data_IF_388544893153
#
_entry.id   IF_388544893153
#
_cell.length_a   1.000
_cell.length_b   1.000
_cell.length_c   1.000
_cell.angle_alpha   90.00
_cell.angle_beta   90.00
_cell.angle_gamma   90.00
#
_symmetry.space_group_name_H-M   'P 1'
#
loop_
_entity.id
_entity.type
_entity.pdbx_description
1 polymer ?
#
# COMPACT_ATOMS: atom_id res chain seq x y z
N UNK A 1 -58.23 8.05 -25.09
CA UNK A 1 -57.10 6.56 -24.82
C UNK A 1 -56.65 6.26 -23.10
N UNK A 2 -56.15 5.20 -23.58
CA UNK A 2 -56.89 3.86 -22.45
C UNK A 2 -55.51 4.02 -21.11
N UNK A 3 -56.96 4.55 -20.13
CA UNK A 3 -56.55 4.13 -18.75
C UNK A 3 -55.40 3.14 -18.16
N UNK A 4 -55.48 2.25 -18.61
CA UNK A 4 -54.99 0.80 -18.66
C UNK A 4 -53.17 0.83 -19.30
N UNK A 5 -53.10 2.11 -20.22
CA UNK A 5 -51.50 2.22 -20.67
C UNK A 5 -50.88 3.27 -19.84
N UNK A 6 -51.41 4.10 -19.20
CA UNK A 6 -50.78 5.02 -18.07
C UNK A 6 -50.65 4.34 -16.86
N UNK A 7 -51.57 3.53 -16.63
CA UNK A 7 -51.19 2.92 -15.08
C UNK A 7 -50.03 1.66 -15.80
N UNK A 8 -49.85 1.20 -16.47
CA UNK A 8 -48.71 0.13 -16.52
C UNK A 8 -47.48 0.75 -16.73
N UNK A 9 -47.44 2.44 -17.56
CA UNK A 9 -46.31 2.81 -17.80
C UNK A 9 -45.47 3.44 -16.25
N UNK A 10 -46.62 3.93 -15.43
CA UNK A 10 -46.25 4.41 -13.76
C UNK A 10 -46.07 3.28 -12.56
N UNK A 11 -46.60 1.78 -13.30
CA UNK A 11 -45.82 0.90 -12.75
C UNK A 11 -44.14 0.39 -13.43
N UNK A 12 -44.50 0.22 -14.37
CA UNK A 12 -42.82 0.40 -14.89
C UNK A 12 -41.70 0.98 -14.59
N UNK A 13 -42.38 2.35 -14.60
CA UNK A 13 -41.70 3.42 -14.15
C UNK A 13 -41.12 3.50 -12.87
N UNK A 14 -41.93 3.26 -11.95
CA UNK A 14 -41.55 2.99 -10.10
C UNK A 14 -40.87 1.58 -10.22
N UNK A 15 -41.35 0.61 -10.88
CA UNK A 15 -40.12 -0.63 -10.88
C UNK A 15 -38.58 -0.59 -11.36
N UNK A 16 -38.64 0.43 -12.21
CA UNK A 16 -37.49 0.83 -13.06
C UNK A 16 -36.48 1.63 -12.39
N UNK A 17 -37.24 2.62 -11.37
CA UNK A 17 -36.54 3.52 -10.19
C UNK A 17 -36.29 2.83 -9.05
N UNK A 18 -36.90 1.52 -8.52
CA UNK A 18 -36.35 0.79 -7.58
C UNK A 18 -35.43 -0.68 -8.15
N UNK A 19 -35.65 -0.32 -8.92
CA UNK A 19 -33.85 -1.26 -9.41
C UNK A 19 -32.89 -0.05 -9.75
N UNK A 20 -32.96 0.89 -10.18
CA UNK A 20 -31.68 1.75 -10.55
C UNK A 20 -31.31 2.10 -8.74
N UNK A 21 -32.43 2.39 -8.20
CA UNK A 21 -31.87 3.17 -6.49
C UNK A 21 -31.11 1.89 -5.94
N UNK A 22 -31.99 0.18 -5.99
CA UNK A 22 -31.42 -0.86 -5.48
C UNK A 22 -30.11 -1.29 -5.92
N UNK A 23 -29.26 -0.94 -7.55
CA UNK A 23 -28.41 -1.27 -8.00
C UNK A 23 -27.06 -0.33 -7.02
N UNK A 24 -27.85 1.15 -7.18
CA UNK A 24 -26.91 2.42 -6.58
C UNK A 24 -26.46 1.90 -5.09
N UNK A 25 -27.32 1.50 -4.51
CA UNK A 25 -27.27 0.82 -3.19
C UNK A 25 -26.04 -0.18 -3.14
N UNK A 26 -26.40 -1.15 -4.15
CA UNK A 26 -25.62 -2.55 -4.03
C UNK A 26 -23.75 -1.67 -4.31
N UNK A 27 -23.98 -0.66 -5.54
CA UNK A 27 -22.60 -0.34 -5.90
C UNK A 27 -21.86 0.84 -4.81
N UNK A 28 -22.49 1.10 -4.27
CA UNK A 28 -21.83 2.11 -3.37
C UNK A 28 -21.68 1.24 -1.73
N UNK A 29 -22.59 0.21 -1.42
CA UNK A 29 -22.09 -0.87 -0.25
C UNK A 29 -20.61 -1.50 -1.18
N UNK A 30 -20.90 -2.09 -2.00
CA UNK A 30 -19.74 -3.20 -2.59
C UNK A 30 -17.97 -2.28 -2.79
N UNK A 31 -18.56 -0.85 -3.16
CA UNK A 31 -17.36 -0.10 -3.72
C UNK A 31 -16.57 0.27 -2.28
N UNK A 32 -17.38 0.75 -0.86
CA UNK A 32 -17.10 0.82 0.09
C UNK A 32 -16.59 -0.16 0.49
N UNK A 33 -17.21 -1.57 1.03
CA UNK A 33 -16.19 -2.81 1.13
C UNK A 33 -14.91 -3.28 0.48
N UNK A 34 -14.63 -3.15 -0.65
CA UNK A 34 -13.55 -3.02 -1.39
C UNK A 34 -12.72 -2.16 -1.16
N UNK A 35 -12.82 -0.80 -0.90
CA UNK A 35 -11.71 0.33 -0.51
C UNK A 35 -11.53 -0.26 1.34
N UNK A 36 -12.31 -0.56 1.97
CA UNK A 36 -11.91 -0.50 3.17
C UNK A 36 -10.88 -2.20 3.44
N UNK A 37 -11.44 -2.71 2.55
CA UNK A 37 -10.77 -4.43 2.71
C UNK A 37 -9.17 -3.86 2.06
N UNK A 38 -9.36 -3.11 0.90
CA UNK A 38 -7.31 -2.86 0.55
C UNK A 38 -6.84 -1.72 1.44
N UNK A 39 -7.47 -1.12 1.81
CA UNK A 39 -6.55 -0.23 3.25
C UNK A 39 -6.30 -1.16 4.35
N UNK A 40 -6.92 -2.26 4.40
CA UNK A 40 -6.77 -3.06 5.75
C UNK A 40 -5.68 -3.75 5.39
N UNK A 41 -5.60 -4.40 4.24
CA UNK A 41 -4.56 -5.94 3.56
C UNK A 41 -3.79 -4.93 3.27
N UNK A 42 -3.26 -3.25 2.72
CA UNK A 42 -2.19 -2.83 2.52
C UNK A 42 -1.54 -2.27 3.55
N UNK A 43 -2.50 -2.01 4.69
CA UNK A 43 -1.71 -1.68 6.07
C UNK A 43 -1.09 -3.07 6.78
N UNK A 44 -2.03 -4.06 6.73
CA UNK A 44 -1.02 -5.14 6.96
C UNK A 44 -0.22 -5.71 6.46
N UNK A 45 0.23 -5.84 5.19
CA UNK A 45 1.27 -6.07 4.46
C UNK A 45 2.58 -5.10 4.45
N UNK A 46 2.13 -3.86 4.60
CA UNK A 46 3.50 -3.11 4.94
C UNK A 46 4.26 -3.49 6.41
N UNK A 47 3.28 -3.77 7.31
CA UNK A 47 3.61 -4.25 8.68
C UNK A 47 4.28 -5.40 8.98
N UNK A 48 3.74 -6.53 7.92
CA UNK A 48 4.58 -7.69 7.80
C UNK A 48 6.03 -7.80 6.99
N UNK A 49 5.86 -6.59 6.22
CA UNK A 49 6.89 -6.87 5.94
C UNK A 49 8.17 -5.82 6.23
N UNK A 50 7.73 -5.07 7.07
CA UNK A 50 8.67 -4.54 8.31
C UNK A 50 8.73 -5.07 9.36
N UNK A 51 8.15 -5.94 9.81
CA UNK A 51 8.49 -7.32 10.53
C UNK A 51 9.83 -8.09 10.42
N UNK A 52 9.58 -8.44 9.14
CA UNK A 52 10.35 -9.32 8.63
C UNK A 52 11.78 -9.03 8.23
N UNK A 53 11.22 -7.80 7.83
CA UNK A 53 12.62 -6.80 7.64
C UNK A 53 13.42 -6.25 8.95
N UNK A 54 13.04 -6.02 9.93
CA UNK A 54 13.41 -6.17 11.29
C UNK A 54 14.25 -7.33 11.69
N UNK A 55 13.44 -8.54 11.37
CA UNK A 55 14.05 -9.78 11.83
C UNK A 55 14.93 -10.43 11.23
N UNK A 56 15.29 -9.96 9.62
CA UNK A 56 16.04 -10.19 8.93
C UNK A 56 17.48 -9.21 9.14
N UNK A 57 16.96 -8.06 9.13
CA UNK A 57 18.05 -7.25 9.93
C UNK A 57 18.93 -6.71 11.27
N UNK A 58 17.86 -7.61 12.04
CA UNK A 58 18.56 -7.78 13.55
C UNK A 58 19.52 -9.21 13.71
N UNK A 59 21.12 -8.80 14.25
CA UNK A 59 21.80 -9.65 13.80
C UNK A 59 21.21 -11.14 15.09
N UNK A 60 21.57 -12.41 14.40
CA UNK A 60 21.39 -13.35 14.93
C UNK A 60 21.91 -13.04 16.81
N UNK A 61 20.92 -13.06 18.04
CA UNK A 61 21.93 -13.15 19.41
C UNK A 61 22.45 -13.92 19.86
N UNK A 62 22.79 -15.13 18.89
CA UNK A 62 23.40 -16.47 18.85
C UNK A 62 25.36 -16.29 18.80
N UNK A 63 25.69 -15.24 18.35
CA UNK A 63 27.23 -14.76 18.10
C UNK A 63 27.16 -13.39 18.39
N UNK A 64 26.97 -13.29 19.98
CA UNK A 64 27.90 -12.07 20.60
C UNK A 64 29.57 -12.48 20.74
N UNK A 65 30.20 -12.86 19.96
CA UNK A 65 31.63 -12.75 19.84
C UNK A 65 32.04 -12.98 18.73
N UNK A 66 32.58 -12.05 17.94
CA UNK A 66 34.11 -11.39 17.47
C UNK A 66 33.31 -9.81 16.85
N UNK A 67 34.76 -9.51 17.79
CA UNK A 67 34.87 -7.42 17.25
C UNK A 67 34.77 -6.82 15.92
N UNK A 68 33.93 -7.32 14.92
CA UNK A 68 34.19 -7.07 13.35
C UNK A 68 32.97 -6.95 13.22
N UNK A 69 32.03 -6.44 13.65
CA UNK A 69 30.62 -5.53 12.85
C UNK A 69 31.61 -4.22 12.38
N UNK A 70 32.49 -4.21 11.53
CA UNK A 70 32.68 -3.28 10.65
C UNK A 70 31.95 -2.91 9.80
N UNK A 71 31.30 -1.56 9.80
CA UNK A 71 30.00 -0.55 9.32
C UNK A 71 29.84 -0.97 8.44
N UNK A 72 28.72 -2.02 8.07
CA UNK A 72 28.24 -2.45 6.54
C UNK A 72 26.95 -1.27 6.41
N UNK A 73 27.68 -0.07 5.54
CA UNK A 73 26.43 0.40 5.39
C UNK A 73 25.13 -0.20 4.65
N UNK A 74 24.32 0.55 5.00
CA UNK A 74 22.93 0.35 5.39
C UNK A 74 22.56 -0.21 3.72
N UNK A 75 22.82 0.29 2.53
CA UNK A 75 22.43 -0.43 1.42
C UNK A 75 22.99 -1.79 0.99
N UNK A 76 24.14 -2.13 1.80
CA UNK A 76 24.75 -3.65 1.79
C UNK A 76 23.61 -4.72 2.57
N UNK A 77 23.35 -4.24 3.35
CA UNK A 77 22.59 -5.25 4.59
C UNK A 77 21.33 -5.57 3.79
N UNK A 78 20.83 -4.08 3.17
CA UNK A 78 19.83 -4.39 2.33
C UNK A 78 19.50 -5.25 1.46
N UNK A 79 20.86 -5.29 0.43
CA UNK A 79 20.64 -6.49 -0.97
C UNK A 79 20.81 -7.63 -0.08
N UNK A 80 21.27 -8.13 1.12
CA UNK A 80 21.42 -9.57 1.18
C UNK A 80 20.08 -9.85 1.72
N UNK A 81 18.69 -9.30 1.83
CA UNK A 81 17.48 -9.00 1.95
C UNK A 81 16.26 -9.42 0.97
N UNK A 82 15.88 -10.96 0.98
CA UNK A 82 14.92 -11.10 -0.21
C UNK A 82 13.65 -10.49 0.02
N UNK A 83 12.96 -9.44 -0.48
CA UNK A 83 11.61 -8.45 -0.31
C UNK A 83 10.25 -10.06 -0.71
N UNK A 84 9.47 -10.50 0.82
CA UNK A 84 8.66 -11.37 -0.01
C UNK A 84 7.98 -11.31 -1.20
N UNK A 85 7.69 -12.47 -1.89
CA UNK A 85 6.90 -12.28 -3.48
C UNK A 85 5.54 -12.13 -3.01
N UNK A 86 4.85 -10.94 -2.86
CA UNK A 86 3.64 -10.46 -2.07
C UNK A 86 2.52 -10.99 -3.06
N UNK A 87 1.75 -12.20 -3.01
CA UNK A 87 0.72 -12.42 -3.66
C UNK A 87 -0.75 -12.10 -3.14
N UNK A 88 -0.84 -10.47 -3.52
CA UNK A 88 -2.05 -10.20 -3.17
C UNK A 88 -2.65 -10.51 -4.29
N UNK A 89 -4.69 -10.74 -3.70
CA UNK A 89 -5.76 -11.02 -4.71
C UNK A 89 -5.17 -9.86 -5.80
N UNK A 90 -5.08 -10.60 -7.29
CA UNK A 90 -5.45 -10.08 -8.82
C UNK A 90 -4.71 -8.49 -8.72
N UNK A 91 -3.39 -8.52 -8.75
CA UNK A 91 -2.63 -7.67 -9.79
C UNK A 91 -1.60 -7.22 -8.33
N UNK A 92 -0.32 -6.74 -8.00
CA UNK A 92 0.81 -5.85 -8.36
C UNK A 92 0.84 -4.77 -7.49
N UNK A 93 0.40 -5.23 -6.56
CA UNK A 93 0.89 -3.69 -5.17
C UNK A 93 2.75 -4.14 -5.32
N UNK A 94 3.38 -2.94 -5.31
CA UNK A 94 4.52 -2.85 -5.10
C UNK A 94 5.17 -2.31 -4.01
N UNK A 95 6.20 -3.13 -3.06
CA UNK A 95 6.93 -2.81 -2.29
C UNK A 95 8.40 -2.08 -2.56
N UNK A 96 8.74 -0.70 -1.74
CA UNK A 96 9.79 0.02 -1.91
C UNK A 96 10.50 0.51 -0.67
N UNK A 97 11.90 0.51 0.07
CA UNK A 97 12.44 0.99 1.12
C UNK A 97 13.17 2.09 0.26
N UNK A 98 12.89 3.03 1.52
CA UNK A 98 13.71 4.36 1.15
C UNK A 98 14.02 5.09 2.22
N UNK A 99 15.23 5.83 2.04
CA UNK A 99 15.45 6.80 3.43
C UNK A 99 14.28 8.06 3.35
N UNK A 100 14.66 8.34 4.73
CA UNK A 100 13.64 9.07 5.20
C UNK A 100 14.15 10.66 4.89
N UNK A 101 15.39 10.38 5.17
CA UNK A 101 16.07 11.95 5.16
C UNK A 101 16.69 12.41 3.34
N UNK A 102 16.91 11.32 2.80
CA UNK A 102 17.43 11.66 1.62
C UNK A 102 16.27 11.76 0.62
N UNK A 103 15.05 10.17 0.83
CA UNK A 103 14.33 10.07 -0.42
C UNK A 103 14.19 9.39 -1.24
N UNK A 104 15.97 8.60 -1.07
CA UNK A 104 16.85 7.59 -1.67
C UNK A 104 15.68 6.31 -2.04
N UNK A 105 15.18 5.78 -2.95
CA UNK A 105 14.88 4.24 -2.75
C UNK A 105 16.31 3.22 -2.50
N UNK A 106 16.46 2.34 -1.45
CA UNK A 106 17.37 1.76 -1.22
C UNK A 106 16.66 0.10 -1.92
N UNK A 107 16.12 -0.13 -2.07
CA UNK A 107 15.24 -1.38 -2.29
C UNK A 107 13.87 -1.32 -2.59
N UNK A 108 13.50 -2.29 -3.74
CA UNK A 108 12.24 -2.58 -4.74
C UNK A 108 11.78 -3.71 -4.58
N UNK A 109 10.56 -4.08 -4.82
CA UNK A 109 10.30 -5.27 -5.29
C UNK A 109 10.20 -5.34 -6.74
N UNK A 110 10.70 -6.90 -7.52
CA UNK A 110 10.46 -7.06 -8.63
C UNK A 110 9.77 -6.77 -9.79
N UNK A 111 8.66 -6.17 -9.12
CA UNK A 111 7.21 -6.00 -9.90
C UNK A 111 7.10 -3.92 -10.58
N UNK A 112 8.11 -3.48 -9.80
CA UNK A 112 8.04 -2.32 -9.72
C UNK A 112 8.52 -2.14 -11.54
N UNK A 113 9.18 -2.54 -12.13
CA UNK A 113 9.52 -2.63 -13.58
C UNK A 113 8.97 -1.80 -14.37
N UNK A 114 9.26 -0.54 -14.18
CA UNK A 114 8.56 0.65 -15.44
C UNK A 114 7.47 1.80 -14.55
N UNK A 115 7.46 1.77 -13.07
CA UNK A 115 6.56 2.41 -12.65
C UNK A 115 7.05 3.56 -11.69
N UNK A 116 6.56 4.86 -11.97
CA UNK A 116 7.34 5.70 -11.07
C UNK A 116 7.81 5.61 -9.70
N UNK A 117 9.38 5.38 -9.07
CA UNK A 117 9.34 5.92 -8.01
C UNK A 117 8.71 7.08 -7.16
N UNK A 118 7.85 6.90 -6.20
CA UNK A 118 7.11 7.92 -6.01
C UNK A 118 7.46 8.19 -4.38
N UNK A 119 7.93 9.02 -3.75
CA UNK A 119 8.22 9.36 -2.72
C UNK A 119 7.44 10.85 -2.14
N UNK A 120 6.56 11.08 -1.75
CA UNK A 120 6.12 12.31 -1.46
C UNK A 120 6.63 12.97 -0.50
N UNK A 121 7.03 14.84 -0.65
CA UNK A 121 7.20 14.96 0.47
C UNK A 121 6.40 14.82 2.01
N UNK A 122 5.42 14.99 1.80
CA UNK A 122 4.50 14.43 2.73
C UNK A 122 5.00 13.00 3.60
N UNK A 123 5.17 11.87 2.86
CA UNK A 123 5.62 10.79 3.49
C UNK A 123 6.69 10.81 3.75
N UNK A 124 7.80 11.73 3.22
CA UNK A 124 9.31 11.71 3.46
C UNK A 124 9.44 12.20 5.16
N UNK A 125 8.56 13.48 5.48
CA UNK A 125 7.80 14.40 6.59
C UNK A 125 7.33 13.32 7.47
N UNK A 126 6.71 12.78 7.19
CA UNK A 126 5.71 11.52 8.06
C UNK A 126 6.62 10.53 8.84
N UNK A 127 7.15 9.84 7.90
CA UNK A 127 8.50 9.28 8.42
C UNK A 127 9.58 9.38 9.21
N UNK A 128 10.01 10.67 8.75
CA UNK A 128 11.13 11.22 9.45
C UNK A 128 10.08 11.92 11.06
N UNK A 129 9.32 12.06 11.77
CA UNK A 129 8.35 12.07 12.80
C UNK A 129 8.01 10.59 13.15
N UNK A 130 8.40 9.57 12.57
CA UNK A 130 8.04 8.18 12.92
C UNK A 130 6.22 8.27 12.81
N UNK A 131 5.66 8.57 12.28
CA UNK A 131 4.43 8.21 12.33
C UNK A 131 4.60 7.35 10.60
N UNK A 132 3.08 7.13 10.21
CA UNK A 132 2.27 6.17 9.33
C UNK A 132 1.76 7.86 8.30
N UNK A 133 1.50 7.36 7.18
CA UNK A 133 1.23 7.66 5.96
C UNK A 133 0.29 7.60 4.92
N UNK A 134 -0.74 7.56 4.99
CA UNK A 134 -1.37 7.40 3.38
C UNK A 134 -1.78 8.12 2.68
N UNK A 135 -1.80 8.00 1.10
CA UNK A 135 -2.55 8.61 0.38
C UNK A 135 -2.71 7.72 -1.29
N UNK A 136 -3.67 8.26 -2.08
CA UNK A 136 -3.81 8.26 -2.83
C UNK A 136 -3.12 8.94 -3.71
N UNK A 137 -2.15 8.19 -5.05
CA UNK A 137 -1.46 8.52 -6.19
C UNK A 137 -2.05 8.65 -7.49
N UNK A 138 -2.20 9.39 -8.34
CA UNK A 138 -2.05 9.01 -9.80
C UNK A 138 -1.26 8.95 -11.10
N UNK A 139 -1.07 7.77 -11.32
CA UNK A 139 -0.30 7.37 -12.15
C UNK A 139 -0.10 8.57 -13.73
N UNK A 140 0.97 8.39 -14.40
CA UNK A 140 0.95 9.35 -15.76
C UNK A 140 0.03 8.12 -16.21
N UNK A 141 -0.77 7.81 -16.09
CA UNK A 141 -1.71 6.60 -17.35
C UNK A 141 -3.22 6.83 -16.60
N UNK A 142 -3.62 7.69 -15.57
CA UNK A 142 -4.44 7.76 -14.41
C UNK A 142 -5.33 6.61 -14.17
N UNK A 143 -4.25 6.06 -13.40
CA UNK A 143 -4.42 4.84 -12.57
C UNK A 143 -4.28 5.13 -11.17
N UNK A 144 -5.39 5.36 -10.40
CA UNK A 144 -5.35 5.79 -9.19
C UNK A 144 -4.91 4.65 -8.40
N UNK A 145 -3.20 4.75 -7.48
CA UNK A 145 -2.66 3.91 -6.41
C UNK A 145 -2.67 3.88 -4.96
N UNK A 146 -3.66 3.30 -4.48
CA UNK A 146 -3.20 3.16 -2.71
C UNK A 146 -1.67 3.53 -2.62
N UNK A 147 -1.47 4.12 -1.34
CA UNK A 147 0.12 4.12 -1.21
C UNK A 147 0.26 4.09 0.53
N UNK A 148 0.92 3.55 0.92
CA UNK A 148 0.66 3.27 2.34
C UNK A 148 2.38 3.61 2.90
N UNK A 149 2.54 4.41 4.14
CA UNK A 149 3.96 4.23 4.24
C UNK A 149 4.17 4.26 5.66
N UNK A 150 5.23 3.57 6.17
CA UNK A 150 5.08 3.23 7.52
C UNK A 150 6.68 3.38 7.89
N UNK A 151 7.36 3.65 8.52
CA UNK A 151 8.60 4.28 9.40
C UNK A 151 9.07 2.69 10.12
N UNK A 152 10.44 2.53 9.90
CA UNK A 152 11.16 1.75 10.50
C UNK A 152 12.68 2.22 11.03
N UNK A 153 13.03 1.91 12.12
CA UNK A 153 14.42 2.19 12.44
C UNK A 153 15.43 1.15 12.23
N UNK A 154 16.73 0.94 11.91
CA UNK A 154 17.45 0.12 11.82
C UNK A 154 18.63 0.90 12.14
N UNK A 155 19.30 0.57 13.26
CA UNK A 155 21.00 0.83 13.64
C UNK A 155 20.94 2.30 13.92
N UNK A 156 19.74 2.68 14.52
CA UNK A 156 19.81 4.23 14.52
C UNK A 156 19.38 5.15 13.64
N UNK A 157 19.13 4.60 12.23
CA UNK A 157 18.75 5.36 10.80
C UNK A 157 17.24 5.42 10.53
N UNK A 158 16.40 6.35 10.33
CA UNK A 158 15.08 5.92 9.87
C UNK A 158 15.35 5.67 8.92
N UNK A 159 14.42 4.96 8.26
CA UNK A 159 13.80 4.32 6.68
C UNK A 159 12.36 4.40 6.92
N UNK A 160 12.14 4.31 5.81
CA UNK A 160 10.10 4.42 5.19
C UNK A 160 10.23 3.10 4.24
N UNK A 161 9.33 2.35 4.66
CA UNK A 161 8.70 1.24 3.82
C UNK A 161 7.40 1.73 3.39
N UNK A 162 7.17 1.60 1.91
CA UNK A 162 5.74 1.94 1.03
C UNK A 162 5.25 0.98 0.25
#
# INVERSE_FOLDING_TARGET
>A
MTIQLRLTLWYTALLGLTLTLFSLLVYMALSNSLYNQLEEETESQAKDVSDFLMQQIEPPRAYTSLATVESYEMPVLLRLVELPKLVVLSGAGDVQVFDAQSGEVLKHSNNISGRPKYISSAAKQAIANQQTYDNYVHTKKGVLLYVYSAPFEVQGKQLGIQ
#
